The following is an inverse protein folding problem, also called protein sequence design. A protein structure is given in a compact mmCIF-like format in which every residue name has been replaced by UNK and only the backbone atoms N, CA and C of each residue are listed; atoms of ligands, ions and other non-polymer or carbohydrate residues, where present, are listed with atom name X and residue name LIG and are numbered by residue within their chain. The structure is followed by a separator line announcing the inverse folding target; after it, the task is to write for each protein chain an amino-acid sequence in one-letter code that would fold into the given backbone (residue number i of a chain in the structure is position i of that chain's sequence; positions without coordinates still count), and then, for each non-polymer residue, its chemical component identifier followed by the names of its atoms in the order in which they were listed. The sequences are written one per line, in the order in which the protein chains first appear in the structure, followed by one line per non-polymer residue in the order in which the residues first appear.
data_IF_648983796725
#
_entry.id   IF_648983796725
#
_cell.length_a   1.000
_cell.length_b   1.000
_cell.length_c   1.000
_cell.angle_alpha   90.00
_cell.angle_beta   90.00
_cell.angle_gamma   90.00
#
_symmetry.space_group_name_H-M   'P 1'
#
loop_
_entity.id
_entity.type
_entity.pdbx_description
1 polymer ?
#
# COMPACT_ATOMS: atom_id res chain seq x y z
N UNK A 1 17.56 -10.66 14.33
CA UNK A 1 16.80 -9.46 13.90
C UNK A 1 17.16 -8.88 12.64
N UNK A 2 16.26 -8.56 12.15
CA UNK A 2 16.15 -8.16 10.46
C UNK A 2 16.41 -6.81 10.38
N UNK A 3 17.73 -6.06 10.04
CA UNK A 3 17.61 -4.94 9.52
C UNK A 3 16.80 -3.88 8.66
N UNK A 4 16.54 -3.54 9.26
CA UNK A 4 15.58 -2.14 7.56
C UNK A 4 16.47 -2.03 6.35
N UNK A 5 15.98 -2.33 5.32
CA UNK A 5 16.65 -1.93 4.32
C UNK A 5 16.84 -0.42 3.94
N UNK A 6 16.00 0.32 4.44
CA UNK A 6 15.44 1.97 4.53
C UNK A 6 14.85 1.96 5.37
N UNK A 7 15.34 3.49 5.74
CA UNK A 7 15.01 4.65 7.06
C UNK A 7 14.31 5.57 6.53
N UNK A 8 12.89 6.29 7.01
CA UNK A 8 12.62 7.78 6.02
C UNK A 8 13.48 8.38 7.66
N UNK A 9 14.20 9.66 7.17
CA UNK A 9 14.70 10.84 7.77
C UNK A 9 12.60 12.00 7.93
N UNK A 10 12.04 11.88 7.55
CA UNK A 10 10.89 12.60 7.98
C UNK A 10 9.69 11.65 7.51
N UNK A 11 8.47 12.44 8.27
CA UNK A 11 7.44 11.77 7.64
C UNK A 11 6.40 11.54 6.52
N UNK A 12 6.88 12.91 5.67
CA UNK A 12 6.65 12.88 4.59
C UNK A 12 7.86 11.84 3.23
N UNK A 13 8.58 11.36 3.94
CA UNK A 13 9.57 10.28 3.12
C UNK A 13 8.96 9.04 3.04
N UNK A 14 8.66 9.01 4.46
CA UNK A 14 7.41 7.43 5.05
C UNK A 14 6.88 8.01 4.40
N UNK A 15 6.09 8.61 4.20
CA UNK A 15 4.71 8.49 3.15
C UNK A 15 5.21 8.25 1.68
N UNK A 16 5.66 8.73 1.31
CA UNK A 16 6.42 8.23 -0.19
C UNK A 16 6.78 7.54 -0.50
N UNK A 17 7.54 6.55 0.54
CA UNK A 17 7.96 5.33 0.61
C UNK A 17 7.10 4.15 0.25
N UNK A 18 5.85 4.53 1.49
CA UNK A 18 5.05 3.71 1.53
C UNK A 18 3.76 3.59 0.07
N UNK A 19 3.65 4.90 -0.22
CA UNK A 19 2.63 4.88 -1.32
C UNK A 19 3.28 4.45 -2.66
N UNK A 20 4.71 4.20 -2.68
CA UNK A 20 5.61 3.84 -4.06
C UNK A 20 5.40 1.82 -3.68
N UNK A 21 5.78 1.84 -2.64
CA UNK A 21 5.48 0.12 -2.16
C UNK A 21 4.68 -0.22 -2.90
N UNK A 22 2.93 0.25 -1.81
CA UNK A 22 2.02 -0.01 -2.17
C UNK A 22 1.95 -0.26 -4.12
N UNK A 23 2.41 0.74 -4.67
CA UNK A 23 1.75 1.01 -6.37
C UNK A 23 2.63 -0.58 -6.40
N UNK A 24 3.46 -0.78 -6.52
CA UNK A 24 4.03 -1.94 -7.15
C UNK A 24 3.31 -3.34 -6.79
N UNK A 25 2.75 -3.28 -5.25
CA UNK A 25 2.06 -3.95 -5.05
C UNK A 25 0.86 -4.27 -5.99
N UNK A 26 0.36 -3.44 -6.10
CA UNK A 26 -1.21 -2.86 -6.61
C UNK A 26 -0.89 -3.28 -8.37
N UNK A 27 0.04 -2.82 -8.71
CA UNK A 27 0.48 -3.11 -10.11
C UNK A 27 0.78 -4.68 -10.04
N UNK A 28 1.24 -5.38 -9.32
CA UNK A 28 1.23 -6.65 -9.30
C UNK A 28 -0.20 -7.59 -9.30
N UNK A 29 -0.64 -7.15 -8.43
CA UNK A 29 -1.85 -7.84 -7.92
C UNK A 29 -3.11 -7.56 -9.09
N UNK A 30 -2.39 -6.31 -10.38
CA UNK A 30 -3.83 -6.02 -11.54
C UNK A 30 -3.24 -6.83 -12.50
N UNK A 31 -1.79 -7.39 -12.84
CA UNK A 31 -0.87 -8.14 -13.79
C UNK A 31 -1.91 -9.88 -13.04
N UNK A 32 -1.35 -9.52 -11.55
CA UNK A 32 -1.26 -11.12 -11.12
C UNK A 32 -3.22 -11.85 -11.63
N UNK A 33 -3.94 -11.01 -11.46
CA UNK A 33 -5.39 -12.02 -10.96
C UNK A 33 -5.52 -12.79 -12.82
N UNK A 34 -5.18 -11.46 -13.76
CA UNK A 34 -5.96 -12.19 -15.43
C UNK A 34 -5.03 -13.40 -15.63
N UNK A 35 -3.83 -13.47 -15.19
CA UNK A 35 -2.69 -14.58 -15.24
C UNK A 35 -3.23 -15.83 -14.02
N UNK A 36 -4.14 -15.66 -13.33
CA UNK A 36 -5.44 -16.66 -12.43
C UNK A 36 -6.52 -16.94 -13.29
N UNK A 37 -7.05 -16.34 -14.15
CA UNK A 37 -7.92 -16.70 -15.07
C UNK A 37 -7.96 -17.62 -16.11
N UNK A 38 -6.94 -17.70 -16.39
CA UNK A 38 -6.36 -18.48 -17.98
C UNK A 38 -6.04 -17.53 -19.14
N UNK A 39 -5.92 -16.69 -18.76
CA UNK A 39 -5.20 -15.70 -20.12
C UNK A 39 -3.75 -15.16 -19.64
N UNK A 40 -3.53 -15.99 -21.03
CA UNK A 40 -2.14 -16.79 -20.78
C UNK A 40 -1.43 -15.25 -21.73
N UNK A 41 -1.31 -14.43 -20.66
CA UNK A 41 -0.28 -12.72 -21.06
C UNK A 41 0.83 -12.95 -20.14
N UNK A 42 1.23 -13.45 -19.68
CA UNK A 42 2.75 -13.10 -18.02
C UNK A 42 3.54 -12.51 -19.57
N UNK A 43 3.86 -11.39 -19.88
CA UNK A 43 4.83 -10.35 -20.29
C UNK A 43 6.45 -11.07 -19.16
N UNK A 44 6.73 -11.47 -19.52
CA UNK A 44 8.35 -11.68 -19.12
C UNK A 44 9.29 -9.86 -19.07
N UNK A 45 8.88 -8.87 -18.13
CA UNK A 45 9.59 -7.73 -18.07
C UNK A 45 9.19 -6.95 -17.30
N UNK A 46 9.98 -6.88 -15.76
CA UNK A 46 9.77 -5.88 -14.94
C UNK A 46 11.91 -5.63 -14.63
N UNK A 47 12.69 -5.26 -15.17
CA UNK A 47 13.88 -5.82 -15.18
C UNK A 47 14.71 -4.85 -15.12
N UNK A 48 13.90 -3.32 -14.77
CA UNK A 48 14.80 -2.03 -14.75
C UNK A 48 13.60 -0.95 -13.86
N UNK A 49 14.21 -0.95 -12.69
CA UNK A 49 13.78 -0.54 -11.45
C UNK A 49 14.37 0.54 -11.28
N UNK A 50 14.25 2.21 -12.07
CA UNK A 50 15.60 2.76 -11.88
C UNK A 50 14.72 4.15 -11.68
N UNK A 51 14.14 4.64 -11.14
CA UNK A 51 14.12 6.01 -9.87
C UNK A 51 12.55 5.20 -9.15
N UNK A 52 12.45 5.77 -8.00
CA UNK A 52 11.47 5.38 -7.07
C UNK A 52 10.21 6.59 -7.19
N UNK A 53 10.89 8.22 -7.34
CA UNK A 53 10.03 8.91 -7.30
C UNK A 53 9.69 9.22 -8.62
N UNK A 54 10.62 9.05 -10.22
CA UNK A 54 9.91 9.20 -11.22
C UNK A 54 8.88 8.08 -11.55
N UNK A 55 8.93 7.02 -10.77
CA UNK A 55 8.25 5.60 -11.32
C UNK A 55 6.76 5.47 -11.10
N UNK A 56 6.69 6.77 -9.27
CA UNK A 56 4.69 6.56 -9.17
C UNK A 56 4.42 7.74 -9.53
N UNK A 57 4.97 8.60 -10.26
CA UNK A 57 4.86 10.12 -11.22
C UNK A 57 4.34 9.25 -12.71
N UNK A 58 5.23 8.38 -13.22
CA UNK A 58 5.05 7.83 -14.41
C UNK A 58 3.75 6.95 -14.45
N UNK A 59 3.32 5.68 -13.20
CA UNK A 59 1.90 5.06 -13.30
C UNK A 59 1.11 5.75 -12.89
N UNK A 60 0.94 7.28 -12.58
CA UNK A 60 -0.08 8.17 -12.43
C UNK A 60 -0.54 8.92 -14.02
N UNK A 61 0.58 9.59 -14.32
CA UNK A 61 0.10 9.80 -15.81
C UNK A 61 -0.14 9.16 -16.68
N UNK A 62 0.34 7.80 -16.61
CA UNK A 62 -0.07 7.04 -17.53
C UNK A 62 -1.84 6.32 -17.23
N UNK A 63 -2.28 6.89 -16.38
CA UNK A 63 -3.60 6.30 -15.59
C UNK A 63 -3.78 5.00 -14.90
N UNK A 64 -2.64 3.91 -14.55
CA UNK A 64 -2.62 2.84 -13.70
C UNK A 64 -2.97 3.31 -12.72
N UNK A 65 -2.71 4.16 -12.08
CA UNK A 65 -2.58 4.37 -10.33
C UNK A 65 -3.60 5.96 -10.32
N UNK A 66 -4.69 5.88 -9.95
CA UNK A 66 -4.84 7.31 -9.34
C UNK A 66 -4.88 7.55 -8.19
N UNK A 67 -4.53 8.68 -7.47
CA UNK A 67 -3.90 9.26 -6.28
C UNK A 67 -5.37 10.34 -5.53
N UNK A 68 -5.94 9.57 -4.61
CA UNK A 68 -6.86 10.27 -3.93
C UNK A 68 -6.05 10.83 -2.62
N UNK A 69 -6.73 11.37 -2.17
CA UNK A 69 -6.58 12.14 -0.72
C UNK A 69 -7.41 11.64 -0.06
N UNK A 70 -7.24 10.78 0.93
CA UNK A 70 -8.24 10.57 2.21
C UNK A 70 -8.04 11.28 3.24
N UNK A 71 -9.51 11.62 4.06
CA UNK A 71 -9.09 12.21 5.30
C UNK A 71 -8.39 11.51 6.52
N UNK A 72 -7.35 11.85 7.20
CA UNK A 72 -7.09 11.12 8.68
C UNK A 72 -7.82 10.29 9.04
N UNK A 73 -9.44 10.57 9.50
CA UNK A 73 -10.40 10.03 10.64
C UNK A 73 -10.77 8.68 9.21
N UNK A 74 -10.63 8.72 7.83
CA UNK A 74 -11.17 7.22 6.70
C UNK A 74 -10.15 6.84 6.42
N UNK A 75 -8.82 6.75 6.76
CA UNK A 75 -7.24 6.38 6.53
C UNK A 75 -7.22 4.95 7.23
N UNK A 76 -8.31 4.09 6.49
CA UNK A 76 -7.75 2.51 7.05
C UNK A 76 -6.26 2.00 7.56
N UNK A 77 -5.63 2.72 6.85
CA UNK A 77 -4.26 2.58 6.44
C UNK A 77 -3.79 2.81 8.13
N UNK A 78 -4.14 3.74 8.25
CA UNK A 78 -3.18 4.69 9.63
C UNK A 78 -2.95 3.58 10.99
N UNK A 79 -3.73 2.72 11.30
CA UNK A 79 -3.67 1.57 12.40
C UNK A 79 -2.18 1.20 12.31
N UNK A 80 -1.81 0.92 10.77
CA UNK A 80 -0.85 0.25 10.54
C UNK A 80 0.73 0.92 10.51
N UNK A 81 0.69 1.78 10.04
CA UNK A 81 1.77 3.17 10.04
C UNK A 81 1.95 4.03 10.92
N UNK A 82 1.18 4.30 12.27
CA UNK A 82 1.46 5.78 12.90
C UNK A 82 1.17 4.59 14.47
N UNK A 83 1.20 5.24 15.62
CA UNK A 83 0.84 5.22 17.07
C UNK A 83 -0.25 5.97 17.15
N UNK A 84 -1.47 5.22 16.93
CA UNK A 84 -2.97 6.11 17.52
C UNK A 84 -3.51 5.86 19.20
N UNK A 85 -4.29 6.65 19.59
CA UNK A 85 -4.72 6.50 20.17
C UNK A 85 -6.33 5.73 20.17
N UNK A 86 -6.14 4.53 21.35
CA UNK A 86 -7.23 3.65 21.43
C UNK A 86 -8.65 3.78 20.77
N UNK A 87 -8.99 5.33 20.95
CA UNK A 87 -10.76 5.79 20.28
C UNK A 87 -10.30 5.30 18.97
N UNK A 88 -9.59 6.03 18.07
CA UNK A 88 -9.66 6.21 16.76
C UNK A 88 -8.99 4.78 16.41
N UNK A 89 -8.19 4.22 17.25
CA UNK A 89 -7.57 2.84 17.00
C UNK A 89 -8.41 1.99 16.39
N UNK A 90 -9.66 2.04 17.73
CA UNK A 90 -11.05 0.78 17.85
C UNK A 90 -11.68 1.09 16.68
N UNK A 91 -11.71 2.61 16.07
CA UNK A 91 -13.20 3.05 15.17
C UNK A 91 -12.29 2.79 13.89
N UNK A 92 -10.96 2.59 13.50
CA UNK A 92 -10.40 2.02 12.67
C UNK A 92 -10.32 0.69 12.46
N UNK A 93 -10.21 -0.23 13.53
CA UNK A 93 -9.96 -1.49 13.68
C UNK A 93 -11.27 -2.15 13.36
N UNK A 94 -12.51 -1.64 13.47
CA UNK A 94 -13.97 -2.04 13.39
C UNK A 94 -14.28 -1.41 11.73
N UNK A 95 -14.04 -0.85 11.07
CA UNK A 95 -14.01 -0.01 9.98
C UNK A 95 -13.34 -1.31 8.50
N UNK A 96 -12.43 -1.66 9.21
CA UNK A 96 -11.57 -2.81 8.66
C UNK A 96 -11.87 -3.78 8.17
N UNK A 97 -13.61 -4.60 9.68
CA UNK A 97 -13.74 -5.46 9.52
C UNK A 97 -13.66 -6.59 10.43
N UNK A 98 -12.16 -5.83 10.82
CA UNK A 98 -11.80 -6.79 12.20
C UNK A 98 -12.25 -7.42 13.52
N UNK A 99 -13.10 -8.65 14.13
CA UNK A 99 -13.41 -8.83 15.15
C UNK A 99 -12.90 -8.64 16.18
N UNK A 100 -13.90 -8.47 17.30
CA UNK A 100 -12.87 -8.50 19.00
C UNK A 100 -12.71 -9.77 19.14
N UNK A 101 -11.44 -10.38 19.94
CA UNK A 101 -10.96 -11.32 20.21
C UNK A 101 -11.76 -12.20 21.11
N UNK A 102 -12.89 -11.66 22.21
CA UNK A 102 -14.33 -11.63 22.28
C UNK A 102 -14.58 -13.00 21.58
N UNK A 103 -14.85 -12.41 19.83
CA UNK A 103 -15.86 -13.57 19.08
C UNK A 103 -15.14 -14.88 18.58
N UNK A 104 -13.63 -14.27 18.79
CA UNK A 104 -13.52 -16.09 19.45
C UNK A 104 -13.62 -16.88 20.15
N UNK A 105 -13.98 -16.79 21.22
CA UNK A 105 -14.04 -17.55 22.89
C UNK A 105 -15.40 -18.18 22.28
#
# INVERSE_FOLDING_TARGET
SAKQSIFATSSAEAEYIAAFDASKEAIWVRKFIPGLTNESGITKGARHFRAKVYYLREVIEFGDIKLEKVHTDDNLADPFTKALAFPKHSEHTKNIGMLPASSLM
#
